data_IF_091136209393
#
_entry.id   IF_091136209393
#
_cell.length_a   1.000
_cell.length_b   1.000
_cell.length_c   1.000
_cell.angle_alpha   90.00
_cell.angle_beta   90.00
_cell.angle_gamma   90.00
#
_symmetry.space_group_name_H-M   'P 1'
#
loop_
_entity.id
_entity.type
_entity.pdbx_description
1 polymer ?
#
# COMPACT_ATOMS: atom_id res chain seq x y z
N UNK A 1 -15.80 1.31 -6.45
CA UNK A 1 -14.80 2.45 -5.64
C UNK A 1 -13.53 2.12 -5.73
N UNK A 2 -13.28 0.77 -5.47
CA UNK A 2 -12.28 -0.04 -5.38
C UNK A 2 -10.79 0.64 -6.28
N UNK A 3 -11.13 0.17 -7.78
CA UNK A 3 -10.27 0.45 -8.64
C UNK A 3 -9.13 1.81 -8.59
N UNK A 4 -9.92 2.76 -8.13
CA UNK A 4 -9.17 4.27 -7.86
C UNK A 4 -7.87 4.00 -6.59
N UNK A 5 -8.83 2.90 -5.53
CA UNK A 5 -7.67 3.34 -4.16
C UNK A 5 -6.64 2.05 -4.51
N UNK A 6 -6.76 0.79 -5.75
CA UNK A 6 -5.29 -0.03 -6.14
C UNK A 6 -4.93 0.76 -7.22
N UNK A 7 -5.12 1.47 -8.20
CA UNK A 7 -4.07 2.64 -8.63
C UNK A 7 -3.23 3.61 -7.56
N UNK A 8 -4.14 4.36 -6.65
CA UNK A 8 -3.27 5.04 -5.52
C UNK A 8 -2.37 4.11 -4.72
N UNK A 9 -2.53 3.21 -4.48
CA UNK A 9 -1.85 2.24 -3.48
C UNK A 9 -0.66 1.70 -4.34
N UNK A 10 -0.35 1.18 -5.98
CA UNK A 10 0.48 0.71 -6.48
C UNK A 10 1.40 2.12 -7.29
N UNK A 11 0.60 3.48 -7.11
CA UNK A 11 1.21 4.39 -7.40
C UNK A 11 2.27 4.80 -6.41
N UNK A 12 2.03 4.96 -5.24
CA UNK A 12 2.56 4.83 -3.45
C UNK A 12 3.79 3.95 -3.38
N UNK A 13 3.72 3.00 -4.02
CA UNK A 13 4.65 2.05 -4.18
C UNK A 13 5.51 2.26 -4.91
N UNK A 14 5.21 2.26 -6.21
CA UNK A 14 6.05 3.23 -7.35
C UNK A 14 6.76 4.33 -7.15
N UNK A 15 6.14 4.99 -6.58
CA UNK A 15 6.98 6.21 -5.83
C UNK A 15 7.93 6.08 -4.65
N UNK A 16 7.59 5.67 -3.67
CA UNK A 16 8.38 4.83 -2.59
C UNK A 16 9.61 4.36 -2.62
N UNK A 17 9.42 3.15 -4.57
CA UNK A 17 10.59 2.45 -4.68
C UNK A 17 11.39 3.51 -5.31
N UNK A 18 10.99 4.69 -5.89
CA UNK A 18 11.71 5.56 -6.80
C UNK A 18 12.76 6.53 -5.90
N UNK A 19 12.12 6.77 -4.63
CA UNK A 19 12.75 7.51 -3.52
C UNK A 19 13.54 6.63 -2.85
N UNK A 20 13.34 5.34 -2.96
CA UNK A 20 14.38 4.56 -2.06
C UNK A 20 15.85 4.42 -2.90
N UNK A 21 15.91 4.20 -4.60
CA UNK A 21 16.70 4.90 -5.57
C UNK A 21 17.33 5.94 -5.21
N UNK A 22 16.82 6.93 -4.99
CA UNK A 22 17.60 8.24 -4.52
C UNK A 22 18.06 8.23 -3.35
N UNK A 23 17.85 7.48 -2.21
CA UNK A 23 18.10 7.33 -0.79
C UNK A 23 19.25 6.62 -0.98
N UNK A 24 19.27 5.32 -1.71
CA UNK A 24 20.68 4.92 -1.92
C UNK A 24 21.75 5.44 -2.14
N UNK A 25 21.57 6.33 -2.98
CA UNK A 25 22.77 7.73 -3.72
C UNK A 25 23.07 8.47 -2.81
N UNK A 26 22.21 8.44 -1.57
CA UNK A 26 22.36 9.65 -0.56
C UNK A 26 22.95 9.28 0.69
N UNK A 27 22.89 7.78 1.36
CA UNK A 27 22.80 7.11 2.12
C UNK A 27 22.12 7.39 3.21
N UNK A 28 21.39 8.09 3.35
CA UNK A 28 19.74 8.34 4.24
C UNK A 28 18.64 6.93 4.29
N UNK A 29 19.49 6.65 5.77
CA UNK A 29 18.29 5.05 6.10
C UNK A 29 17.30 5.76 6.59
N UNK A 30 16.67 6.79 6.61
CA UNK A 30 15.19 7.36 6.83
C UNK A 30 14.74 7.27 5.51
N UNK A 31 14.81 7.53 4.57
CA UNK A 31 13.83 6.98 3.38
C UNK A 31 13.52 6.09 3.07
N UNK A 32 14.63 4.84 3.24
CA UNK A 32 14.53 3.50 3.14
C UNK A 32 13.74 2.87 3.72
N UNK A 33 13.91 3.24 5.29
CA UNK A 33 12.35 3.17 6.38
C UNK A 33 11.05 3.57 6.01
N UNK A 34 11.25 4.36 5.43
CA UNK A 34 9.78 5.18 4.70
C UNK A 34 8.72 4.77 4.06
N UNK A 35 9.82 4.07 3.19
CA UNK A 35 9.29 3.62 1.79
C UNK A 35 8.78 2.00 2.22
N UNK A 36 9.26 1.26 2.83
CA UNK A 36 9.23 0.20 3.77
C UNK A 36 7.80 -0.01 4.76
N UNK A 37 7.77 0.99 5.70
CA UNK A 37 6.74 1.59 6.52
C UNK A 37 5.31 1.35 5.17
N UNK A 38 5.07 2.79 4.58
CA UNK A 38 3.98 3.27 3.03
C UNK A 38 3.86 1.41 2.72
N UNK A 39 4.65 0.48 2.19
CA UNK A 39 4.81 -0.28 1.28
C UNK A 39 3.56 -1.41 2.32
N UNK A 40 4.05 -1.34 3.94
CA UNK A 40 3.44 -2.28 4.90
C UNK A 40 1.79 -2.08 4.83
N UNK A 41 1.66 -0.46 5.23
CA UNK A 41 0.57 0.06 5.18
C UNK A 41 -0.66 -0.32 4.21
N UNK A 42 0.03 -0.40 2.69
CA UNK A 42 -0.74 -0.69 1.72
C UNK A 42 -0.93 -1.99 1.40
N UNK A 43 -0.15 -2.97 2.06
CA UNK A 43 -0.59 -4.31 1.58
C UNK A 43 -1.94 -4.36 3.63
N UNK A 44 -1.39 -3.78 4.67
CA UNK A 44 -2.38 -3.90 5.23
C UNK A 44 -3.93 -3.70 5.06
N UNK A 45 -3.86 -2.32 3.95
CA UNK A 45 -5.59 -1.65 3.64
C UNK A 45 -6.15 -2.74 2.45
N UNK A 46 -5.17 -3.24 1.82
CA UNK A 46 -5.88 -4.24 0.87
C UNK A 46 -6.13 -5.46 1.81
N UNK A 47 -5.97 -6.35 2.88
CA UNK A 47 -6.14 -7.06 3.64
C UNK A 47 -7.46 -6.78 4.07
N UNK A 48 -7.78 -5.61 4.30
CA UNK A 48 -8.79 -5.34 5.24
C UNK A 48 -9.82 -5.13 4.40
N UNK A 49 -9.30 -4.49 3.49
CA UNK A 49 -10.44 -4.22 1.89
C UNK A 49 -11.20 -6.08 1.69
N UNK A 50 -9.98 -6.86 1.78
CA UNK A 50 -10.50 -8.45 0.92
C UNK A 50 -11.56 -8.85 2.35
N UNK A 51 -11.08 -8.74 3.61
CA UNK A 51 -12.01 -8.70 4.76
C UNK A 51 -13.07 -8.64 4.48
N UNK A 52 -13.53 -7.14 4.77
CA UNK A 52 -14.43 -6.21 4.24
C UNK A 52 -15.43 -6.38 3.13
N UNK A 53 -14.67 -6.63 2.14
CA UNK A 53 -15.45 -7.51 1.15
C UNK A 53 -16.11 -8.67 1.17
N UNK A 54 -15.35 -9.70 2.39
CA UNK A 54 -15.82 -11.13 2.26
C UNK A 54 -16.71 -11.18 3.00
N UNK A 55 -16.82 -10.14 3.96
CA UNK A 55 -17.72 -10.22 5.57
C UNK A 55 -19.02 -9.22 4.89
N UNK A 56 -18.80 -8.12 4.39
CA UNK A 56 -20.35 -7.72 3.46
C UNK A 56 -20.97 -9.01 2.46
N UNK A 57 -20.46 -9.33 1.87
CA UNK A 57 -20.68 -10.46 0.80
C UNK A 57 -21.34 -11.40 1.86
N UNK A 58 -20.90 -12.17 2.76
CA UNK A 58 -21.60 -13.17 3.84
C UNK A 58 -22.85 -12.58 4.44
N UNK A 59 -22.94 -11.14 4.90
CA UNK A 59 -23.69 -10.58 5.42
C UNK A 59 -24.92 -9.97 4.18
N UNK A 60 -24.79 -9.66 3.25
CA UNK A 60 -25.89 -9.40 2.52
C UNK A 60 -26.16 -10.54 1.43
N UNK A 61 -26.05 -11.83 1.75
CA UNK A 61 -26.57 -12.92 1.32
C UNK A 61 -27.02 -13.74 2.26
N UNK A 62 -27.25 -13.40 3.16
CA UNK A 62 -28.05 -13.19 4.23
C UNK A 62 -29.85 -12.98 4.30
#
# INVERSE_FOLDING_TARGET
MLIPILIFDVALVAWSLHLMEKAVEHKEFSLMLAGGLVAMAAAGMLVVYFLMGHCMTYLLQL
#
